data_IF_560613868980
#
_entry.id   IF_560613868980
#
_cell.length_a   1.000
_cell.length_b   1.000
_cell.length_c   1.000
_cell.angle_alpha   90.00
_cell.angle_beta   90.00
_cell.angle_gamma   90.00
#
_symmetry.space_group_name_H-M   'P 1'
#
loop_
_entity.id
_entity.type
_entity.pdbx_description
1 polymer ?
#
# COMPACT_ATOMS: atom_id res chain seq x y z
N UNK A 1 -9.86 -18.00 0.38
CA UNK A 1 -9.48 -16.23 0.04
C UNK A 1 -8.11 -16.42 -0.99
N UNK A 2 -8.22 -15.72 -1.91
CA UNK A 2 -7.38 -15.79 -3.09
C UNK A 2 -6.28 -15.08 -3.17
N UNK A 3 -5.07 -15.06 -2.63
CA UNK A 3 -4.25 -13.77 -2.53
C UNK A 3 -3.93 -13.29 -4.29
N UNK A 4 -4.83 -12.45 -4.39
CA UNK A 4 -4.53 -11.26 -5.96
C UNK A 4 -3.26 -10.59 -6.12
N UNK A 5 -2.66 -10.57 -4.73
CA UNK A 5 -1.31 -9.35 -4.80
C UNK A 5 -0.14 -10.18 -4.54
N UNK A 6 0.86 -10.14 -5.50
CA UNK A 6 2.60 -10.79 -4.95
C UNK A 6 3.29 -9.47 -4.51
N UNK A 7 4.17 -10.25 -3.13
CA UNK A 7 5.25 -8.78 -2.68
C UNK A 7 6.26 -9.33 -3.19
N UNK A 8 6.96 -8.99 -3.65
CA UNK A 8 8.50 -9.22 -3.62
C UNK A 8 9.40 -9.20 -2.39
N UNK A 9 10.27 -10.19 -2.19
CA UNK A 9 11.02 -9.68 -0.75
C UNK A 9 11.81 -7.58 -1.06
N UNK A 10 12.24 -7.49 -2.38
CA UNK A 10 12.44 -6.06 -2.19
C UNK A 10 11.49 -5.14 -1.81
N UNK A 11 10.22 -5.40 -1.93
CA UNK A 11 9.01 -4.78 -2.19
C UNK A 11 9.32 -4.44 -0.47
N UNK A 12 8.87 -5.98 0.25
CA UNK A 12 9.02 -6.11 1.82
C UNK A 12 9.91 -5.20 2.66
N UNK A 13 10.82 -5.85 2.19
CA UNK A 13 12.04 -4.56 2.87
C UNK A 13 11.82 -2.86 2.54
N UNK A 14 11.80 -2.89 1.62
CA UNK A 14 11.20 -1.28 1.24
C UNK A 14 10.14 -1.07 1.62
N UNK A 15 8.89 -1.68 2.43
CA UNK A 15 7.85 -1.42 3.24
C UNK A 15 8.33 -0.83 4.60
N UNK A 16 9.02 -1.90 4.78
CA UNK A 16 9.22 -1.91 6.14
C UNK A 16 10.38 -0.77 6.57
N UNK A 17 11.33 -0.12 5.56
CA UNK A 17 11.62 0.97 5.82
C UNK A 17 11.36 1.62 6.02
N UNK A 18 10.13 2.03 5.27
CA UNK A 18 8.90 3.26 5.04
C UNK A 18 8.20 3.09 5.84
N UNK A 19 7.95 2.16 6.97
CA UNK A 19 7.37 2.31 8.24
C UNK A 19 7.80 2.50 9.51
N UNK A 20 9.69 2.22 9.22
CA UNK A 20 10.27 2.90 10.05
C UNK A 20 10.37 4.23 10.78
N UNK A 21 9.81 5.13 9.15
CA UNK A 21 9.98 6.44 9.45
C UNK A 21 8.30 6.93 9.66
N UNK A 22 7.58 6.05 9.82
CA UNK A 22 5.97 6.05 9.72
C UNK A 22 5.83 6.97 11.11
N UNK A 23 4.69 8.06 11.19
CA UNK A 23 4.15 8.13 12.24
C UNK A 23 3.44 7.06 13.40
N UNK A 24 4.12 7.43 14.56
CA UNK A 24 3.47 6.00 15.74
C UNK A 24 2.22 5.44 15.47
N UNK A 25 1.20 5.89 14.62
CA UNK A 25 -0.09 5.46 14.47
C UNK A 25 -0.54 4.96 13.32
N UNK A 26 0.75 4.59 12.73
CA UNK A 26 0.35 4.20 11.20
C UNK A 26 0.36 2.46 11.22
N UNK A 27 -0.61 2.22 10.99
CA UNK A 27 -1.07 0.45 11.04
C UNK A 27 -0.16 -0.60 9.91
N UNK A 28 -0.06 0.36 8.63
CA UNK A 28 0.90 -0.52 7.75
C UNK A 28 1.03 0.79 5.95
N UNK A 29 0.83 0.34 5.21
CA UNK A 29 0.61 1.19 3.92
C UNK A 29 -0.64 0.07 2.95
N UNK A 30 -1.45 1.38 2.62
CA UNK A 30 -2.64 0.66 1.90
C UNK A 30 -1.88 1.01 0.18
N UNK A 31 -2.48 0.06 -0.63
CA UNK A 31 -2.47 0.45 -1.95
C UNK A 31 -3.81 0.81 -2.28
N UNK A 32 -4.68 1.44 -3.42
CA UNK A 32 -5.60 1.93 -3.66
C UNK A 32 -5.42 2.24 -5.32
N UNK A 33 -6.89 1.92 -5.72
CA UNK A 33 -7.19 1.88 -7.16
C UNK A 33 -8.12 3.38 -7.57
N UNK A 34 -7.12 4.59 -8.09
CA UNK A 34 -7.87 5.43 -8.39
C UNK A 34 -7.88 5.66 -10.11
N UNK A 35 -9.69 5.81 -10.58
CA UNK A 35 -9.48 5.92 -11.67
C UNK A 35 -9.26 7.16 -12.38
N UNK A 36 -8.89 7.25 -13.60
CA UNK A 36 -8.17 8.63 -14.04
C UNK A 36 -8.59 9.06 -15.25
N UNK A 37 -9.98 8.22 -15.77
CA UNK A 37 -10.95 8.64 -17.08
C UNK A 37 -10.06 8.04 -18.31
N UNK A 38 -10.40 8.75 -19.02
CA UNK A 38 -9.48 7.70 -20.28
C UNK A 38 -8.25 7.49 -20.40
N UNK A 39 -7.04 7.49 -19.51
CA UNK A 39 -6.21 7.63 -19.25
C UNK A 39 -5.70 5.93 -18.43
N UNK A 40 -7.07 5.65 -17.55
CA UNK A 40 -6.83 4.27 -17.39
C UNK A 40 -7.34 4.53 -15.49
N UNK A 41 -6.67 3.34 -15.11
CA UNK A 41 -6.72 3.22 -13.58
C UNK A 41 -4.89 3.51 -12.88
N UNK A 42 -4.57 4.21 -11.73
CA UNK A 42 -3.45 4.14 -11.30
C UNK A 42 -3.97 3.54 -9.32
N UNK A 43 -2.00 3.37 -9.12
CA UNK A 43 -2.37 2.33 -8.20
C UNK A 43 -1.95 3.93 -6.81
N UNK A 44 -2.14 3.95 -6.19
CA UNK A 44 -2.12 5.08 -5.19
C UNK A 44 -1.48 4.55 -3.93
N UNK A 45 -0.38 4.84 -3.08
CA UNK A 45 0.36 3.95 -1.69
C UNK A 45 0.35 5.04 -0.71
N UNK A 46 -0.39 4.78 0.31
CA UNK A 46 -0.84 5.68 1.29
C UNK A 46 -0.95 4.85 2.47
N UNK A 47 -0.14 5.98 4.09
CA UNK A 47 -0.09 5.11 5.25
C UNK A 47 -1.69 5.10 5.31
N UNK A 48 -2.05 4.00 6.34
CA UNK A 48 -3.05 4.05 6.46
C UNK A 48 -3.32 3.63 8.06
N UNK A 49 -3.95 3.96 9.01
CA UNK A 49 -4.12 3.69 10.84
C UNK A 49 -5.41 2.64 10.96
N UNK A 50 -6.24 2.37 9.69
CA UNK A 50 -7.19 1.08 9.53
C UNK A 50 -6.66 -0.10 9.35
N UNK A 51 -7.19 -0.72 9.43
CA UNK A 51 -6.91 -2.33 8.72
C UNK A 51 -8.21 -3.11 8.17
N UNK A 52 -8.88 -2.22 6.83
CA UNK A 52 -10.07 -1.95 6.46
C UNK A 52 -9.50 -2.50 4.94
N UNK A 53 -10.51 -3.49 4.30
CA UNK A 53 -10.21 -3.80 2.92
C UNK A 53 -10.19 -2.11 2.04
#
# INVERSE_FOLDING_TARGET
MTQIIKLSDNAANRIKEIMSNAEKDSLGVRVSVKSGGCAGMSYVMEYTKEANP
#
